data_IF_806570344227
#
_entry.id   IF_806570344227
#
_cell.length_a   1.000
_cell.length_b   1.000
_cell.length_c   1.000
_cell.angle_alpha   90.00
_cell.angle_beta   90.00
_cell.angle_gamma   90.00
#
_symmetry.space_group_name_H-M   'P 1'
#
loop_
_entity.id
_entity.type
_entity.pdbx_description
1 polymer ?
#
# COMPACT_ATOMS: atom_id res chain seq x y z
N UNK A 1 -22.16 -21.22 -16.22
CA UNK A 1 -23.48 -21.24 -15.34
C UNK A 1 -23.69 -19.67 -15.45
N UNK A 2 -25.36 -20.00 -15.49
CA UNK A 2 -26.10 -18.43 -15.09
C UNK A 2 -25.82 -18.04 -14.28
N UNK A 3 -25.42 -16.33 -14.19
CA UNK A 3 -25.27 -15.34 -12.93
C UNK A 3 -26.10 -15.87 -11.52
N UNK A 4 -27.59 -16.11 -11.95
CA UNK A 4 -28.30 -16.12 -11.21
C UNK A 4 -28.02 -17.84 -9.82
N UNK A 5 -27.37 -18.50 -10.95
CA UNK A 5 -27.00 -19.86 -10.47
C UNK A 5 -25.55 -19.53 -9.47
N UNK A 6 -24.84 -19.27 -9.79
CA UNK A 6 -23.62 -18.72 -9.34
C UNK A 6 -23.76 -17.75 -7.79
N UNK A 7 -25.04 -16.91 -8.25
CA UNK A 7 -25.80 -15.77 -6.43
C UNK A 7 -26.25 -16.54 -5.31
N UNK A 8 -27.14 -17.79 -6.24
CA UNK A 8 -27.69 -18.57 -5.52
C UNK A 8 -26.53 -19.80 -4.38
N UNK A 9 -25.46 -20.17 -4.74
CA UNK A 9 -24.48 -21.07 -4.50
C UNK A 9 -23.87 -20.18 -3.35
N UNK A 10 -23.25 -19.31 -3.49
CA UNK A 10 -22.94 -17.64 -2.61
C UNK A 10 -23.44 -17.51 -1.72
N UNK A 11 -24.65 -17.24 -1.92
CA UNK A 11 -25.76 -17.06 -0.86
C UNK A 11 -26.28 -18.51 0.22
N UNK A 12 -25.99 -19.56 -0.46
CA UNK A 12 -26.24 -20.68 0.13
C UNK A 12 -25.31 -21.11 1.28
N UNK A 13 -23.48 -20.50 0.81
CA UNK A 13 -22.73 -20.22 1.80
C UNK A 13 -22.42 -19.52 2.49
N UNK A 14 -23.58 -18.43 2.73
CA UNK A 14 -23.72 -17.40 3.66
C UNK A 14 -23.28 -16.02 3.30
N UNK A 15 -22.17 -15.53 2.24
CA UNK A 15 -22.09 -14.76 1.61
C UNK A 15 -22.88 -13.55 0.80
N UNK A 16 -23.04 -12.02 1.64
CA UNK A 16 -23.41 -11.13 1.61
C UNK A 16 -23.13 -10.58 0.67
N UNK A 17 -24.05 -10.27 -0.93
CA UNK A 17 -23.69 -9.71 -2.42
C UNK A 17 -23.79 -8.25 -2.59
N UNK A 18 -23.11 -7.41 -2.51
CA UNK A 18 -22.96 -6.13 -3.01
C UNK A 18 -22.87 -6.01 -4.32
N UNK A 19 -23.92 -5.77 -5.52
CA UNK A 19 -23.92 -5.75 -6.92
C UNK A 19 -23.38 -4.32 -7.12
N UNK A 20 -22.54 -4.76 -8.38
CA UNK A 20 -21.73 -3.66 -9.13
C UNK A 20 -21.88 -3.52 -10.39
N UNK A 21 -22.82 -4.42 -11.23
CA UNK A 21 -23.37 -4.51 -12.29
C UNK A 21 -22.35 -5.70 -13.01
N UNK A 22 -21.42 -5.92 -13.37
CA UNK A 22 -20.68 -6.72 -14.09
C UNK A 22 -20.21 -7.95 -12.89
N UNK A 23 -20.37 -7.18 -11.39
CA UNK A 23 -19.40 -8.41 -10.68
C UNK A 23 -20.01 -7.79 -8.99
N UNK A 24 -20.71 -8.94 -8.54
CA UNK A 24 -20.38 -8.71 -6.90
C UNK A 24 -19.25 -8.25 -6.03
N UNK A 25 -19.37 -7.36 -5.14
CA UNK A 25 -18.28 -7.68 -3.84
C UNK A 25 -19.09 -8.10 -2.75
N UNK A 26 -18.45 -8.85 -1.42
CA UNK A 26 -18.46 -9.39 -0.80
C UNK A 26 -17.44 -9.55 0.48
N UNK A 27 -17.68 -10.03 1.52
CA UNK A 27 -16.55 -9.93 3.07
C UNK A 27 -15.70 -11.22 2.51
N UNK A 28 -14.40 -11.49 2.93
CA UNK A 28 -14.04 -13.35 2.83
C UNK A 28 -14.34 -14.12 3.42
N UNK A 29 -15.43 -14.47 3.35
CA UNK A 29 -15.94 -15.22 4.81
C UNK A 29 -14.92 -16.90 5.48
N UNK A 30 -14.73 -17.34 4.00
CA UNK A 30 -13.82 -18.03 3.78
C UNK A 30 -12.36 -18.52 4.84
N UNK A 31 -12.18 -16.58 5.31
CA UNK A 31 -10.72 -16.77 6.18
C UNK A 31 -11.95 -15.74 6.97
N UNK A 32 -12.88 -15.55 7.96
CA UNK A 32 -12.97 -14.87 8.92
C UNK A 32 -12.71 -13.67 8.59
N UNK A 33 -13.40 -12.95 7.09
CA UNK A 33 -13.17 -11.14 7.17
C UNK A 33 -14.05 -10.56 7.10
N UNK A 34 -14.24 -9.37 7.57
CA UNK A 34 -15.62 -8.67 7.87
C UNK A 34 -15.37 -7.60 6.69
N UNK A 35 -14.77 -7.26 6.00
CA UNK A 35 -14.54 -5.84 4.80
C UNK A 35 -15.52 -6.41 3.95
N UNK A 36 -16.72 -5.78 3.24
CA UNK A 36 -18.01 -5.86 2.84
C UNK A 36 -17.35 -6.04 1.23
N UNK A 37 -16.03 -5.20 0.71
CA UNK A 37 -15.15 -5.03 -0.44
C UNK A 37 -14.50 -5.68 -0.47
N UNK A 38 -13.45 -6.81 0.25
CA UNK A 38 -12.84 -7.44 -0.02
C UNK A 38 -12.32 -8.42 -1.12
N UNK A 39 -13.49 -9.01 -1.22
CA UNK A 39 -13.71 -10.29 -2.30
C UNK A 39 -14.58 -9.57 -3.69
N UNK A 40 -14.42 -9.42 -4.87
CA UNK A 40 -14.96 -9.31 -6.04
C UNK A 40 -15.28 -10.63 -6.74
N UNK A 41 -16.37 -11.31 -7.27
CA UNK A 41 -16.65 -11.99 -7.79
C UNK A 41 -17.27 -11.62 -9.17
N UNK A 42 -17.01 -12.11 -10.33
CA UNK A 42 -17.78 -11.96 -11.67
C UNK A 42 -18.84 -12.48 -11.99
N UNK A 43 -19.39 -12.14 -12.42
CA UNK A 43 -21.25 -12.18 -12.63
C UNK A 43 -21.09 -13.61 -13.92
N UNK A 44 -20.27 -13.56 -14.85
CA UNK A 44 -20.82 -14.19 -15.60
C UNK A 44 -19.57 -15.59 -16.01
N UNK A 45 -18.98 -15.50 -14.86
CA UNK A 45 -18.05 -16.93 -14.79
C UNK A 45 -17.76 -17.40 -12.93
N UNK A 46 -18.08 -16.33 -12.39
CA UNK A 46 -18.23 -17.33 -10.91
C UNK A 46 -16.61 -16.65 -10.37
N UNK A 47 -15.48 -16.79 -11.76
CA UNK A 47 -14.19 -16.10 -10.58
C UNK A 47 -14.14 -15.31 -10.00
N UNK A 48 -13.30 -15.26 -9.55
CA UNK A 48 -13.55 -14.05 -7.90
C UNK A 48 -11.59 -14.01 -7.60
N UNK A 49 -11.81 -12.64 -7.07
CA UNK A 49 -10.34 -11.74 -6.64
C UNK A 49 -10.86 -12.09 -5.05
N UNK A 50 -9.29 -12.13 -4.71
CA UNK A 50 -9.43 -10.91 -2.68
C UNK A 50 -7.98 -10.71 -3.27
N UNK A 51 -8.55 -8.99 -2.94
CA UNK A 51 -7.87 -7.60 -2.97
C UNK A 51 -6.53 -8.16 -1.88
N UNK A 52 -6.91 -8.84 -0.59
CA UNK A 52 -5.95 -8.50 0.50
C UNK A 52 -5.29 -10.00 0.43
N UNK A 53 -5.65 -10.79 -0.17
CA UNK A 53 -4.48 -11.64 -0.89
C UNK A 53 -3.06 -11.58 -2.20
N UNK A 54 -4.16 -11.10 -2.89
CA UNK A 54 -3.23 -10.95 -3.86
C UNK A 54 -4.31 -10.53 -5.46
N UNK A 55 -3.72 -10.28 -6.01
CA UNK A 55 -4.73 -10.25 -7.89
C UNK A 55 -4.98 -11.33 -8.42
N UNK A 56 -4.72 -12.50 -7.42
CA UNK A 56 -5.02 -13.84 -8.31
C UNK A 56 -6.62 -14.26 -8.49
N UNK A 57 -7.12 -14.49 -9.72
CA UNK A 57 -7.55 -14.86 -10.74
C UNK A 57 -8.16 -16.41 -9.86
N UNK A 58 -9.30 -16.84 -9.34
CA UNK A 58 -9.62 -18.21 -8.79
C UNK A 58 -11.29 -18.49 -9.34
N UNK A 59 -11.27 -19.99 -9.69
CA UNK A 59 -12.49 -20.52 -10.08
C UNK A 59 -13.53 -20.47 -8.59
N UNK A 60 -14.88 -19.96 -8.72
CA UNK A 60 -16.02 -20.52 -8.17
C UNK A 60 -15.78 -21.80 -7.54
N UNK A 61 -15.00 -22.86 -7.40
CA UNK A 61 -14.97 -23.94 -6.99
C UNK A 61 -14.29 -23.99 -5.92
N UNK A 62 -13.12 -23.21 -6.28
CA UNK A 62 -12.10 -23.27 -5.58
C UNK A 62 -12.24 -21.98 -4.22
N UNK A 63 -13.29 -21.05 -4.45
CA UNK A 63 -14.30 -20.33 -3.66
C UNK A 63 -15.29 -21.14 -2.28
N UNK A 64 -15.64 -22.06 -3.19
CA UNK A 64 -16.33 -23.36 -2.50
C UNK A 64 -15.62 -24.01 -1.70
N UNK A 65 -14.80 -25.11 -1.78
CA UNK A 65 -13.63 -25.66 -1.35
C UNK A 65 -13.36 -25.00 -0.31
N UNK A 66 -12.34 -23.47 -0.02
CA UNK A 66 -11.95 -22.65 0.56
C UNK A 66 -13.09 -22.33 1.87
N UNK A 67 -14.55 -21.94 1.79
CA UNK A 67 -15.62 -21.92 2.46
C UNK A 67 -15.70 -22.61 3.18
N UNK A 68 -15.87 -23.83 2.58
CA UNK A 68 -16.51 -25.07 3.01
C UNK A 68 -15.25 -26.13 4.25
N UNK A 69 -14.13 -25.12 3.90
CA UNK A 69 -12.96 -25.98 4.69
C UNK A 69 -12.69 -27.52 4.31
N UNK A 70 -12.86 -27.64 3.19
CA UNK A 70 -13.38 -29.10 3.05
C UNK A 70 -12.27 -29.83 1.48
N UNK A 71 -11.96 -30.66 1.10
CA UNK A 71 -11.29 -31.37 0.10
C UNK A 71 -12.26 -32.54 -0.25
N UNK A 72 -13.79 -32.72 0.60
CA UNK A 72 -14.15 -33.60 -0.30
C UNK A 72 -15.33 -33.23 -1.57
N UNK A 73 -14.96 -33.81 -2.73
CA UNK A 73 -15.27 -33.69 -3.69
C UNK A 73 -16.84 -33.74 -3.87
N UNK A 74 -17.50 -34.99 -3.58
CA UNK A 74 -18.96 -34.88 -3.25
C UNK A 74 -19.37 -33.96 -2.83
N UNK A 75 -19.09 -33.59 -1.98
CA UNK A 75 -19.68 -32.12 -0.81
C UNK A 75 -19.90 -31.24 -2.21
N UNK A 76 -18.48 -30.96 -2.64
CA UNK A 76 -18.40 -29.55 -3.34
C UNK A 76 -19.20 -29.90 -4.42
N UNK A 77 -19.15 -31.01 -5.44
CA UNK A 77 -19.86 -30.97 -6.60
C UNK A 77 -21.51 -31.19 -6.18
N UNK A 78 -21.98 -31.89 -5.20
CA UNK A 78 -23.39 -31.03 -4.86
C UNK A 78 -23.62 -29.70 -4.97
N UNK A 79 -23.21 -28.67 -4.71
CA UNK A 79 -23.70 -27.30 -4.62
C UNK A 79 -23.48 -27.15 -5.82
N UNK A 80 -21.97 -27.28 -6.11
CA UNK A 80 -21.85 -27.17 -8.11
C UNK A 80 -22.75 -27.56 -8.68
N UNK A 81 -23.62 -28.56 -8.51
CA UNK A 81 -24.94 -29.34 -9.24
C UNK A 81 -24.33 -29.76 -10.01
N UNK A 82 -23.01 -30.67 -10.10
CA UNK A 82 -22.47 -31.41 -11.04
C UNK A 82 -21.93 -31.28 -12.37
N UNK A 83 -21.39 -29.73 -11.86
CA UNK A 83 -20.65 -28.81 -13.25
C UNK A 83 -19.01 -29.21 -13.45
N UNK A 84 -18.80 -29.97 -14.31
CA UNK A 84 -17.22 -30.58 -13.98
C UNK A 84 -16.71 -29.27 -14.51
N UNK A 85 -16.10 -28.37 -13.79
CA UNK A 85 -14.87 -27.49 -14.17
C UNK A 85 -13.84 -27.40 -14.77
N UNK A 86 -13.35 -29.01 -14.83
CA UNK A 86 -12.43 -29.37 -16.08
C UNK A 86 -11.94 -29.25 -16.96
N UNK A 87 -13.87 -28.92 -18.27
CA UNK A 87 -13.92 -28.48 -18.72
C UNK A 87 -14.12 -27.17 -19.11
N UNK A 88 -13.02 -26.34 -18.70
CA UNK A 88 -12.40 -24.68 -19.52
C UNK A 88 -12.95 -25.03 -21.04
N UNK A 89 -13.84 -24.32 -21.81
CA UNK A 89 -14.13 -24.34 -22.97
C UNK A 89 -12.63 -24.26 -23.71
N UNK A 90 -12.08 -25.41 -24.15
CA UNK A 90 -10.73 -24.81 -25.10
C UNK A 90 -10.37 -24.23 -26.19
N UNK A 91 -11.37 -23.07 -26.44
CA UNK A 91 -11.13 -21.86 -27.20
C UNK A 91 -11.01 -20.39 -26.29
N UNK A 92 -10.92 -19.97 -25.03
CA UNK A 92 -10.45 -19.14 -24.87
C UNK A 92 -9.46 -19.56 -24.74
N UNK A 93 -8.33 -19.05 -25.39
CA UNK A 93 -7.06 -18.80 -25.65
C UNK A 93 -6.92 -17.39 -24.53
N UNK A 94 -6.85 -18.06 -23.25
CA UNK A 94 -6.43 -16.83 -22.09
C UNK A 94 -4.74 -16.23 -23.13
N UNK A 95 -5.28 -15.07 -23.21
CA UNK A 95 -3.36 -14.59 -23.52
C UNK A 95 -2.17 -14.97 -22.51
N UNK A 96 -1.22 -16.05 -22.83
CA UNK A 96 -0.22 -17.02 -22.11
C UNK A 96 0.28 -15.47 -21.43
N UNK A 97 0.45 -14.63 -21.57
CA UNK A 97 0.91 -13.19 -21.44
C UNK A 97 -0.50 -12.21 -20.86
N UNK A 98 -0.02 -12.04 -19.67
CA UNK A 98 -0.83 -10.46 -18.94
C UNK A 98 -1.27 -10.05 -19.81
N UNK A 99 -2.25 -9.37 -20.32
CA UNK A 99 -2.63 -8.15 -21.24
C UNK A 99 -1.80 -6.62 -20.00
N UNK A 100 -0.84 -6.80 -20.58
CA UNK A 100 -0.03 -5.82 -20.55
C UNK A 100 -0.90 -4.93 -20.26
N UNK A 101 -1.64 -4.30 -19.62
CA UNK A 101 -2.41 -3.51 -19.60
C UNK A 101 -1.41 -2.09 -19.77
N UNK A 102 -1.80 -1.37 -20.70
CA UNK A 102 -0.71 -0.13 -21.18
C UNK A 102 -0.92 0.81 -19.74
N UNK A 103 -0.27 0.86 -18.84
CA UNK A 103 0.10 1.46 -17.69
C UNK A 103 -0.17 3.12 -18.35
N UNK A 104 -1.66 3.68 -17.77
CA UNK A 104 -2.26 4.79 -17.98
C UNK A 104 -1.63 6.18 -17.58
N UNK A 105 -1.07 6.73 -18.39
CA UNK A 105 -0.08 7.92 -18.68
C UNK A 105 -0.72 9.72 -18.68
N UNK A 106 -0.15 10.29 -18.40
CA UNK A 106 -0.82 11.41 -18.56
C UNK A 106 0.10 12.62 -19.14
N UNK A 107 -0.43 13.33 -19.63
CA UNK A 107 0.70 14.55 -20.25
C UNK A 107 1.16 15.22 -19.32
N UNK A 108 2.56 15.95 -19.51
CA UNK A 108 2.99 16.94 -18.69
C UNK A 108 2.35 17.80 -18.61
N UNK A 109 1.49 18.74 -19.69
CA UNK A 109 0.95 19.70 -19.54
C UNK A 109 -0.60 19.51 -18.53
N UNK A 110 -0.60 18.61 -17.90
CA UNK A 110 -1.89 18.33 -16.76
C UNK A 110 -1.25 19.10 -15.86
N UNK A 111 -0.52 19.42 -15.74
CA UNK A 111 0.37 20.64 -14.18
C UNK A 111 0.56 21.60 -14.49
N UNK A 112 -0.02 21.94 -15.62
CA UNK A 112 -0.56 24.07 -15.68
C UNK A 112 -1.50 24.10 -15.14
N UNK A 113 -2.46 23.16 -15.24
CA UNK A 113 -4.04 22.96 -13.97
C UNK A 113 -3.66 23.31 -13.09
N UNK A 114 -2.50 23.29 -12.28
CA UNK A 114 -2.44 23.19 -10.77
C UNK A 114 -1.86 24.58 -10.22
N UNK A 115 -2.59 25.54 -9.61
CA UNK A 115 -2.31 26.69 -9.28
C UNK A 115 -1.60 26.61 -7.99
N UNK A 116 -0.17 27.36 -7.81
CA UNK A 116 0.66 27.03 -6.81
C UNK A 116 0.45 27.78 -5.58
N UNK A 117 -0.98 27.44 -5.26
CA UNK A 117 -1.19 27.74 -3.41
C UNK A 117 -0.26 27.15 -2.49
N UNK A 118 0.11 27.77 -2.00
CA UNK A 118 1.14 26.61 -0.70
C UNK A 118 0.79 27.24 0.04
N UNK A 119 0.05 28.14 0.76
CA UNK A 119 -0.20 28.71 1.94
C UNK A 119 -0.29 27.54 3.05
N UNK A 120 -1.08 26.29 3.01
CA UNK A 120 -2.06 25.69 3.75
C UNK A 120 -0.32 25.41 4.13
N UNK A 121 0.92 24.14 3.34
CA UNK A 121 1.70 23.80 3.76
C UNK A 121 2.88 24.93 4.51
N UNK A 122 3.05 25.76 4.25
CA UNK A 122 3.68 26.90 4.13
C UNK A 122 3.57 27.30 5.89
N UNK A 123 2.03 26.89 6.21
CA UNK A 123 1.49 27.22 7.74
C UNK A 123 2.21 25.91 8.22
N UNK A 124 2.45 24.80 8.05
CA UNK A 124 3.07 23.86 8.32
C UNK A 124 4.39 23.72 8.42
N UNK A 125 5.18 24.85 8.05
CA UNK A 125 6.61 24.73 7.98
C UNK A 125 7.14 24.59 6.98
N UNK A 126 6.21 23.57 5.88
CA UNK A 126 7.20 23.70 4.20
C UNK A 126 7.30 24.75 3.95
N UNK A 127 8.59 24.99 2.82
CA UNK A 127 8.73 25.49 2.20
C UNK A 127 8.04 25.61 0.79
N UNK A 128 8.11 26.62 -0.06
CA UNK A 128 7.31 26.67 -1.40
C UNK A 128 8.08 26.23 -2.05
N UNK A 129 9.73 25.95 -2.01
CA UNK A 129 10.50 25.47 -2.75
C UNK A 129 10.63 23.73 -2.67
N UNK A 130 10.16 23.65 -1.70
CA UNK A 130 10.16 21.90 -1.45
C UNK A 130 8.78 21.68 -2.39
N UNK A 131 8.12 22.23 -2.15
CA UNK A 131 6.34 21.97 -2.87
C UNK A 131 6.72 22.29 -4.41
N UNK A 132 7.65 23.09 -4.96
CA UNK A 132 7.86 23.53 -6.58
C UNK A 132 8.75 22.05 -7.07
N UNK A 133 9.68 21.90 -5.98
CA UNK A 133 10.87 20.30 -6.34
C UNK A 133 9.83 19.26 -6.38
N UNK A 134 8.51 19.24 -5.54
CA UNK A 134 7.68 17.90 -5.82
C UNK A 134 7.02 18.20 -6.85
N UNK A 135 6.60 19.28 -7.74
CA UNK A 135 5.32 19.86 -8.72
C UNK A 135 4.16 19.74 -8.30
N UNK A 136 4.10 19.90 -6.79
CA UNK A 136 2.54 20.17 -6.09
C UNK A 136 1.86 21.43 -6.06
N UNK A 137 0.68 21.17 -6.45
CA UNK A 137 0.07 22.53 -6.66
C UNK A 137 -1.96 22.09 -6.12
N UNK A 138 -2.37 23.32 -6.39
CA UNK A 138 -3.90 22.91 -5.77
C UNK A 138 -4.90 22.80 -7.20
N UNK A 139 -5.30 21.38 -7.01
CA UNK A 139 -6.59 21.77 -8.28
C UNK A 139 -8.08 22.37 -8.19
N UNK A 140 -8.25 22.78 -9.37
CA UNK A 140 -9.69 23.54 -8.57
C UNK A 140 -10.54 23.52 -9.55
N UNK A 141 -10.36 22.17 -9.93
CA UNK A 141 -11.58 21.48 -11.29
C UNK A 141 -11.41 20.08 -11.18
N UNK A 142 -12.10 19.08 -11.66
CA UNK A 142 -12.41 17.81 -12.24
C UNK A 142 -12.04 16.60 -10.81
N UNK A 143 -11.55 15.68 -10.99
CA UNK A 143 -11.48 14.77 -9.90
C UNK A 143 -10.61 15.16 -8.81
N UNK A 144 -9.99 15.89 -8.92
CA UNK A 144 -9.48 16.09 -7.70
C UNK A 144 -9.17 18.24 -7.46
N UNK A 145 -10.60 18.06 -7.87
CA UNK A 145 -10.74 19.81 -7.00
C UNK A 145 -10.94 19.52 -5.79
N UNK A 146 -10.53 20.90 -5.50
CA UNK A 146 -10.01 21.19 -3.91
C UNK A 146 -8.98 20.48 -3.10
N UNK A 147 -7.94 19.76 -4.30
CA UNK A 147 -7.04 19.08 -3.39
C UNK A 147 -6.05 19.60 -3.90
N UNK A 148 -4.34 19.37 -3.10
CA UNK A 148 -3.34 19.87 -3.05
C UNK A 148 -3.21 18.53 -3.69
N UNK A 149 -2.28 18.33 -5.07
CA UNK A 149 -2.07 17.43 -5.66
C UNK A 149 -0.25 17.00 -5.78
N UNK A 150 0.03 15.60 -6.06
CA UNK A 150 1.22 15.64 -6.25
C UNK A 150 1.26 15.13 -7.49
N UNK A 151 2.19 14.72 -8.47
CA UNK A 151 2.27 14.08 -9.79
C UNK A 151 3.34 12.60 -9.02
N UNK A 152 2.68 11.29 -9.66
CA UNK A 152 3.79 10.17 -9.03
C UNK A 152 4.32 9.92 -11.01
N UNK A 153 5.23 9.97 -10.89
CA UNK A 153 6.23 9.47 -12.22
C UNK A 153 6.72 8.16 -12.12
N UNK A 154 6.66 7.56 -13.33
CA UNK A 154 7.08 6.01 -13.73
C UNK A 154 8.15 6.11 -13.94
N UNK A 155 9.06 4.92 -14.02
CA UNK A 155 10.37 4.86 -14.46
C UNK A 155 11.16 5.28 -15.83
N UNK A 156 9.98 5.49 -16.58
CA UNK A 156 10.37 6.42 -17.80
C UNK A 156 9.89 8.15 -18.27
N UNK A 157 9.27 8.39 -17.15
CA UNK A 157 9.71 9.92 -16.54
C UNK A 157 8.41 10.40 -17.13
N UNK A 158 7.31 9.27 -17.18
CA UNK A 158 5.82 9.80 -17.55
C UNK A 158 4.67 9.43 -15.88
N UNK A 159 3.89 10.57 -16.27
CA UNK A 159 3.28 10.87 -15.05
C UNK A 159 2.04 9.89 -15.30
N UNK A 160 1.86 8.71 -13.88
CA UNK A 160 0.88 7.80 -13.96
C UNK A 160 -0.07 7.60 -13.12
N UNK A 161 0.07 8.71 -12.18
CA UNK A 161 -0.42 8.98 -11.02
C UNK A 161 -0.67 10.02 -10.38
N UNK A 162 -1.44 9.86 -9.61
CA UNK A 162 -1.85 11.80 -8.54
C UNK A 162 -2.26 10.81 -7.07
N UNK A 163 -1.68 12.09 -6.21
CA UNK A 163 -1.87 11.86 -4.75
C UNK A 163 -2.45 13.22 -4.55
N UNK A 164 -3.56 13.65 -3.70
CA UNK A 164 -4.20 14.45 -3.74
C UNK A 164 -4.73 15.07 -2.00
N UNK A 165 -4.06 15.43 -1.57
CA UNK A 165 -4.54 16.15 -0.10
C UNK A 165 -5.60 17.01 0.17
N UNK A 166 -6.65 16.83 0.61
CA UNK A 166 -7.91 17.63 0.60
C UNK A 166 -7.60 18.91 1.71
N UNK A 167 -8.19 19.55 0.96
CA UNK A 167 -8.18 21.08 1.42
C UNK A 167 -9.14 21.82 1.63
N UNK A 168 -10.37 21.20 1.32
CA UNK A 168 -11.38 21.47 1.95
C UNK A 168 -11.82 22.35 3.52
N UNK A 169 -12.04 23.37 3.70
CA UNK A 169 -12.42 23.89 4.79
C UNK A 169 -13.64 23.61 5.21
N UNK A 170 -14.87 22.60 4.65
CA UNK A 170 -15.96 22.31 5.26
C UNK A 170 -15.95 20.66 5.78
N UNK A 171 -16.29 20.43 7.08
CA UNK A 171 -16.45 18.91 7.60
C UNK A 171 -17.15 18.50 6.17
N UNK A 172 -16.34 17.62 5.48
CA UNK A 172 -16.75 16.77 4.52
C UNK A 172 -16.52 15.49 4.61
N UNK A 173 -17.26 14.55 4.66
CA UNK A 173 -16.85 12.82 4.16
C UNK A 173 -15.85 12.45 3.40
N UNK A 174 -15.06 13.53 2.74
CA UNK A 174 -14.15 13.13 1.83
C UNK A 174 -13.21 12.58 2.75
N UNK A 175 -12.21 11.52 2.19
CA UNK A 175 -10.92 11.09 2.55
C UNK A 175 -9.86 12.09 2.80
N UNK A 176 -8.85 12.15 3.62
CA UNK A 176 -7.98 13.09 3.67
C UNK A 176 -6.90 12.95 2.40
N UNK A 177 -6.69 11.74 2.09
CA UNK A 177 -5.89 11.48 0.89
C UNK A 177 -6.55 10.68 -0.45
N UNK A 178 -6.34 11.64 -1.89
CA UNK A 178 -6.93 10.95 -2.39
C UNK A 178 -6.20 10.44 -4.02
N UNK A 179 -6.14 9.36 -4.38
CA UNK A 179 -5.67 8.92 -5.49
C UNK A 179 -5.93 8.60 -7.34
N UNK A 180 -5.67 9.10 -7.65
CA UNK A 180 -5.74 8.18 -9.07
C UNK A 180 -4.04 7.70 -9.54
N UNK A 181 -4.62 6.45 -10.35
CA UNK A 181 -3.62 5.69 -10.75
C UNK A 181 -3.84 4.41 -9.75
N UNK A 182 -3.01 3.53 -10.45
CA UNK A 182 -2.70 2.23 -9.77
C UNK A 182 -1.53 2.43 -8.35
N UNK A 183 -2.23 2.72 -7.03
CA UNK A 183 -0.79 2.77 -6.49
C UNK A 183 -0.02 1.41 -5.86
N UNK A 184 0.15 0.26 -6.56
CA UNK A 184 0.59 -0.42 -6.27
C UNK A 184 1.57 -0.89 -6.63
N UNK A 185 1.89 0.67 -7.64
CA UNK A 185 3.04 0.25 -8.77
C UNK A 185 3.86 1.20 -8.85
N UNK A 186 3.66 1.98 -7.39
CA UNK A 186 4.16 3.64 -7.03
C UNK A 186 5.59 3.55 -6.70
N UNK A 187 6.75 4.30 -6.71
CA UNK A 187 7.91 4.13 -6.30
C UNK A 187 8.10 5.99 -5.90
N UNK A 188 7.60 6.38 -5.25
CA UNK A 188 7.71 7.48 -5.31
C UNK A 188 8.07 7.97 -3.81
N UNK A 189 9.17 9.01 -3.90
CA UNK A 189 9.10 9.89 -5.30
C UNK A 189 10.51 9.58 -6.19
N UNK A 190 10.53 8.35 -5.83
CA UNK A 190 12.33 8.22 -6.59
C UNK A 190 12.15 8.44 -8.07
N UNK A 191 11.51 8.43 -9.00
CA UNK A 191 11.30 8.55 -10.49
C UNK A 191 10.18 10.28 -10.52
N UNK A 192 10.87 10.84 -10.05
CA UNK A 192 10.24 12.39 -9.98
C UNK A 192 11.46 13.16 -10.86
N UNK A 193 11.12 13.85 -11.90
CA UNK A 193 12.10 14.24 -12.88
C UNK A 193 12.48 15.84 -12.65
N UNK A 194 13.87 15.83 -12.54
CA UNK A 194 14.41 17.07 -12.57
C UNK A 194 15.86 16.59 -11.47
N UNK A 195 16.03 15.48 -11.53
CA UNK A 195 17.37 15.05 -10.24
C UNK A 195 18.81 15.21 -10.78
N UNK A 196 19.22 15.87 -11.71
CA UNK A 196 20.47 15.65 -11.93
C UNK A 196 21.52 16.80 -11.11
N UNK A 197 20.68 17.21 -9.57
CA UNK A 197 21.35 17.69 -8.42
C UNK A 197 21.43 16.81 -7.51
N UNK A 198 22.89 17.22 -6.79
CA UNK A 198 23.25 16.34 -5.65
C UNK A 198 22.41 16.39 -4.52
N UNK A 199 21.29 16.97 -4.76
CA UNK A 199 20.01 16.93 -3.61
C UNK A 199 18.93 16.12 -3.79
N UNK A 200 19.05 15.38 -5.36
CA UNK A 200 17.67 14.44 -5.46
C UNK A 200 17.78 12.82 -4.57
N UNK A 201 16.37 12.51 -4.56
CA UNK A 201 16.25 11.25 -4.05
C UNK A 201 17.09 10.18 -4.30
N UNK A 202 16.99 9.96 -4.69
CA UNK A 202 17.97 8.79 -5.66
C UNK A 202 19.87 8.79 -5.44
N UNK A 203 20.01 9.83 -5.01
CA UNK A 203 22.13 10.12 -4.92
C UNK A 203 21.97 10.35 -3.65
N UNK A 204 20.78 10.24 -2.82
CA UNK A 204 20.64 10.63 -0.91
C UNK A 204 20.45 9.22 -0.42
N UNK A 205 19.57 8.36 -1.09
CA UNK A 205 19.70 6.74 -1.09
C UNK A 205 20.85 6.12 -1.24
N UNK A 206 20.92 6.34 -2.61
CA UNK A 206 22.63 5.75 -2.86
C UNK A 206 23.73 6.28 -1.99
N UNK A 207 24.18 7.54 -2.06
CA UNK A 207 25.41 7.85 -1.04
C UNK A 207 25.10 7.32 0.34
N UNK A 208 23.84 7.01 1.08
CA UNK A 208 23.65 6.75 2.69
C UNK A 208 23.53 5.10 2.29
N UNK A 209 23.00 4.78 1.53
CA UNK A 209 23.63 3.38 1.26
C UNK A 209 21.75 3.28 2.13
N UNK A 210 21.21 3.56 2.75
CA UNK A 210 19.92 3.62 3.63
C UNK A 210 18.63 4.15 2.83
N UNK A 211 17.56 3.65 3.11
CA UNK A 211 16.56 4.41 2.69
C UNK A 211 15.06 4.25 3.71
N UNK A 212 14.14 5.46 3.58
CA UNK A 212 13.49 5.46 4.75
C UNK A 212 12.23 5.29 4.55
N UNK A 213 11.63 4.61 5.26
CA UNK A 213 9.72 4.47 4.65
C UNK A 213 9.05 4.70 4.95
N UNK A 214 8.06 5.99 4.68
CA UNK A 214 7.19 6.84 5.54
C UNK A 214 5.47 6.62 5.04
N UNK A 215 4.90 6.86 5.96
CA UNK A 215 3.24 6.32 5.13
C UNK A 215 2.93 7.28 4.39
N UNK A 216 3.03 8.98 4.17
CA UNK A 216 2.87 9.45 3.27
C UNK A 216 3.11 10.72 2.76
N UNK A 217 2.52 11.75 1.69
CA UNK A 217 3.67 12.46 1.06
C UNK A 217 3.69 13.48 2.18
N UNK A 218 2.94 13.96 3.24
CA UNK A 218 3.22 14.73 4.36
C UNK A 218 4.31 14.40 5.27
N UNK A 219 4.54 12.89 5.17
CA UNK A 219 5.68 12.77 6.13
C UNK A 219 7.08 12.88 5.59
N UNK A 220 6.98 12.71 4.07
CA UNK A 220 8.32 12.99 3.14
C UNK A 220 8.42 14.49 2.95
N UNK A 221 7.09 15.42 2.77
CA UNK A 221 7.83 16.83 2.82
C UNK A 221 8.44 17.36 4.18
N UNK A 222 7.68 16.65 5.23
CA UNK A 222 8.50 17.39 6.25
C UNK A 222 10.12 16.76 6.77
N UNK A 223 10.13 15.39 6.38
CA UNK A 223 11.40 15.01 5.96
C UNK A 223 12.39 15.62 5.05
N UNK A 224 11.94 16.15 4.09
CA UNK A 224 12.56 16.75 3.26
C UNK A 224 13.00 18.14 3.37
N UNK A 225 12.06 18.86 3.89
CA UNK A 225 12.13 20.07 4.53
C UNK A 225 13.58 20.27 5.98
N UNK A 226 13.33 19.34 6.52
CA UNK A 226 14.77 19.36 7.52
C UNK A 226 16.24 18.51 6.51
N UNK A 227 15.70 18.23 5.29
CA UNK A 227 17.49 17.71 4.74
C UNK A 227 17.17 16.03 4.31
N UNK A 228 15.95 15.61 5.31
CA UNK A 228 16.59 13.96 5.29
C UNK A 228 15.64 13.78 3.92
N UNK A 229 16.29 13.24 2.82
CA UNK A 229 16.02 13.06 1.74
C UNK A 229 16.10 11.51 0.82
N UNK A 230 16.64 10.61 1.76
CA UNK A 230 16.64 9.28 1.10
C UNK A 230 15.33 8.63 2.03
N UNK A 231 14.23 8.95 1.48
CA UNK A 231 12.31 8.72 1.64
C UNK A 231 11.64 8.25 0.74
N UNK A 232 11.29 6.84 0.95
CA UNK A 232 10.23 6.84 -0.20
C UNK A 232 8.86 6.54 0.87
N UNK A 233 7.51 6.94 -0.20
CA UNK A 233 6.24 6.71 0.53
C UNK A 233 5.54 5.17 0.20
N UNK A 234 5.32 4.55 1.68
CA UNK A 234 4.11 3.04 0.85
C UNK A 234 2.74 3.56 0.79
N UNK A 235 2.56 5.00 0.95
CA UNK A 235 0.93 5.07 0.76
C UNK A 235 -0.43 4.36 1.81
N UNK A 236 0.37 4.41 3.19
CA UNK A 236 -0.37 3.37 4.01
C UNK A 236 0.31 2.65 4.81
N UNK A 237 -0.01 1.68 5.72
CA UNK A 237 0.44 1.16 6.73
C UNK A 237 0.84 -0.42 5.84
N UNK A 238 1.16 -0.14 4.68
CA UNK A 238 1.56 -1.65 4.05
C UNK A 238 2.71 -1.36 3.12
N UNK A 239 3.79 -2.27 2.59
CA UNK A 239 4.52 -2.25 1.26
C UNK A 239 3.87 -2.86 0.33
N UNK A 240 3.89 -2.65 -0.51
CA UNK A 240 3.41 -3.06 -1.91
C UNK A 240 4.55 -3.50 -2.59
N UNK A 241 4.44 -5.02 -3.08
CA UNK A 241 4.95 -6.23 -3.92
C UNK A 241 6.28 -5.36 -5.04
N UNK A 242 5.48 -4.71 -5.68
CA UNK A 242 6.76 -3.61 -6.49
C UNK A 242 7.16 -3.02 -5.81
N UNK A 243 7.14 -2.15 -4.95
CA UNK A 243 8.29 -1.34 -3.87
C UNK A 243 8.78 -2.13 -3.11
N UNK A 244 8.55 -3.14 -2.62
CA UNK A 244 9.63 -4.45 -2.05
C UNK A 244 10.72 -5.09 -2.85
N UNK A 245 9.80 -5.41 -4.39
CA UNK A 245 11.04 -5.69 -5.10
C UNK A 245 12.19 -4.97 -5.95
N UNK A 246 11.44 -3.33 -5.84
CA UNK A 246 12.25 -2.11 -5.81
C UNK A 246 13.71 -2.06 -5.09
N UNK A 247 13.11 -2.24 -3.88
CA UNK A 247 14.19 -1.91 -2.50
C UNK A 247 15.35 -3.07 -2.72
N UNK A 248 14.98 -4.28 -3.07
CA UNK A 248 16.17 -5.26 -3.57
C UNK A 248 17.16 -5.16 -4.37
N UNK A 249 15.86 -4.11 -5.90
CA UNK A 249 17.00 -3.19 -6.95
C UNK A 249 18.02 -2.44 -7.02
N UNK A 250 17.58 -1.58 -5.33
CA UNK A 250 18.33 -0.53 -4.73
C UNK A 250 19.79 -0.93 -4.19
N UNK A 251 19.95 -2.07 -3.48
CA UNK A 251 21.21 -2.50 -2.74
C UNK A 251 21.98 -1.60 -2.07
N UNK A 252 20.68 -1.08 -0.80
CA UNK A 252 20.63 -0.88 0.03
C UNK A 252 21.27 -1.83 0.94
N UNK A 253 22.18 -1.03 2.13
CA UNK A 253 22.30 -1.52 3.31
C UNK A 253 21.26 -1.49 4.62
N UNK A 254 20.55 -0.40 4.66
CA UNK A 254 19.66 -0.51 5.74
C UNK A 254 18.53 -0.20 5.15
N UNK A 255 17.37 0.00 5.87
CA UNK A 255 16.05 -0.26 5.05
C UNK A 255 15.15 0.48 6.84
N UNK A 256 15.24 1.67 6.95
CA UNK A 256 14.33 2.46 8.32
C UNK A 256 12.96 2.54 7.97
N UNK A 257 12.10 1.71 8.62
CA UNK A 257 10.28 1.74 8.64
C UNK A 257 9.90 2.69 9.63
N UNK A 258 9.73 3.57 9.05
CA UNK A 258 9.25 4.96 9.60
C UNK A 258 7.30 5.65 9.72
N UNK A 259 6.44 4.35 10.05
CA UNK A 259 5.40 4.69 9.59
C UNK A 259 4.90 5.73 10.72
N UNK A 260 3.45 6.08 11.01
CA UNK A 260 3.14 7.30 12.13
C UNK A 260 3.17 6.37 13.46
N UNK A 261 3.25 6.97 14.27
CA UNK A 261 3.30 6.54 15.73
C UNK A 261 2.03 7.25 16.76
N UNK A 262 1.12 6.45 16.45
CA UNK A 262 -0.43 6.42 17.27
C UNK A 262 -0.18 6.19 18.59
N UNK A 263 0.83 6.16 19.15
CA UNK A 263 0.89 5.85 20.80
C UNK A 263 -0.16 6.78 21.88
N UNK A 264 -0.46 7.71 21.33
CA UNK A 264 -1.64 8.44 22.16
C UNK A 264 -2.89 7.72 21.97
N UNK A 265 -3.10 7.00 21.00
CA UNK A 265 -4.51 6.20 20.61
C UNK A 265 -4.53 4.82 21.62
N UNK A 266 -5.71 4.94 21.44
CA UNK A 266 -6.02 3.39 22.29
C UNK A 266 -5.49 2.10 20.79
N UNK A 267 -4.79 2.06 19.80
CA UNK A 267 -4.23 1.25 19.18
C UNK A 267 -3.07 2.12 18.24
N UNK A 268 -1.84 1.76 18.34
CA UNK A 268 -1.15 2.33 17.72
C UNK A 268 -0.63 1.40 16.36
N UNK A 269 -1.74 1.80 15.17
CA UNK A 269 -1.89 1.61 14.19
C UNK A 269 -0.86 1.64 13.28
N UNK A 270 0.54 3.13 13.26
CA UNK A 270 1.47 3.06 12.65
C UNK A 270 2.17 1.93 13.28
N UNK A 271 2.47 1.65 14.27
CA UNK A 271 3.86 0.49 14.84
C UNK A 271 3.41 -0.97 14.48
N UNK A 272 1.81 -1.01 14.55
CA UNK A 272 1.91 -2.60 14.03
C UNK A 272 1.64 -2.31 12.57
N UNK A 273 1.34 -1.20 11.75
CA UNK A 273 1.61 -1.06 10.61
C UNK A 273 3.24 -1.97 10.48
N UNK A 274 4.06 -1.36 10.92
CA UNK A 274 5.72 -0.72 10.89
C UNK A 274 6.36 -2.22 11.22
N UNK A 275 5.21 -3.07 11.71
CA UNK A 275 5.79 -4.78 12.53
C UNK A 275 5.07 -5.61 11.18
N UNK A 276 4.19 -5.22 10.25
CA UNK A 276 3.91 -6.00 9.35
C UNK A 276 4.39 -5.70 8.30
N UNK A 277 4.92 -4.31 8.10
CA UNK A 277 5.99 -4.68 7.19
C UNK A 277 7.29 -4.80 7.37
N UNK A 278 7.86 -5.02 8.60
CA UNK A 278 9.04 -5.62 8.79
C UNK A 278 8.84 -7.06 8.18
N UNK A 279 8.17 -7.74 9.36
CA UNK A 279 7.42 -9.08 8.63
C UNK A 279 7.64 -9.13 6.78
N UNK A 280 7.03 -8.46 6.53
CA UNK A 280 7.05 -8.80 4.81
C UNK A 280 8.81 -8.51 4.39
N UNK A 281 9.43 -7.62 4.55
CA UNK A 281 10.33 -7.00 4.37
C UNK A 281 11.48 -8.63 4.90
N UNK A 282 11.42 -9.34 5.71
CA UNK A 282 12.35 -10.65 6.14
C UNK A 282 12.18 -11.70 4.90
N UNK A 283 11.17 -11.09 4.58
CA UNK A 283 11.33 -12.58 3.40
C UNK A 283 12.24 -12.48 2.36
N UNK A 284 12.38 -11.22 2.07
CA UNK A 284 13.77 -10.95 1.33
C UNK A 284 15.12 -9.82 1.67
N UNK A 285 15.25 -9.40 3.04
CA UNK A 285 16.41 -9.04 3.34
C UNK A 285 16.82 -9.38 4.86
N UNK A 286 18.03 -9.43 5.11
CA UNK A 286 18.31 -9.66 6.55
C UNK A 286 17.75 -8.87 7.85
N UNK A 287 17.78 -9.63 8.54
CA UNK A 287 16.94 -8.88 9.76
C UNK A 287 18.03 -7.50 10.19
N UNK A 288 19.03 -7.87 10.27
CA UNK A 288 19.77 -7.07 11.04
C UNK A 288 19.80 -5.75 9.55
N UNK A 289 19.27 -5.64 8.92
CA UNK A 289 19.21 -4.75 7.45
C UNK A 289 17.72 -3.77 8.04
N UNK A 290 16.96 -4.20 8.20
CA UNK A 290 16.09 -4.15 8.57
C UNK A 290 15.63 -3.01 9.80
N UNK A 291 15.28 -1.77 10.07
CA UNK A 291 14.67 -1.28 11.37
C UNK A 291 13.62 -0.81 10.96
N UNK A 292 12.84 -0.15 12.45
CA UNK A 292 11.67 0.09 13.17
C UNK A 292 12.05 1.82 13.85
N UNK A 293 12.11 2.57 13.25
CA UNK A 293 12.32 4.12 14.40
C UNK A 293 10.76 5.25 14.05
N UNK A 294 10.03 5.20 14.55
CA UNK A 294 9.14 5.83 14.34
C UNK A 294 9.29 7.49 14.87
N UNK A 295 8.41 8.36 13.96
CA UNK A 295 8.24 9.61 14.66
C UNK A 295 8.20 10.25 15.78
N UNK A 296 9.06 10.76 16.68
CA UNK A 296 8.92 11.56 18.40
C UNK A 296 7.65 11.90 18.37
N UNK A 297 6.69 12.04 17.85
CA UNK A 297 5.82 12.91 17.83
C UNK A 297 4.31 11.79 17.09
N UNK A 298 3.25 12.07 16.88
CA UNK A 298 2.46 11.12 16.16
C UNK A 298 2.38 10.58 14.60
N UNK A 299 2.93 11.96 13.93
CA UNK A 299 3.86 11.99 12.45
C UNK A 299 4.76 12.90 12.67
N UNK A 300 5.30 12.70 11.48
CA UNK A 300 6.54 14.01 10.56
C UNK A 300 5.78 15.08 10.82
N UNK A 301 4.58 15.69 10.79
CA UNK A 301 4.14 17.05 10.48
C UNK A 301 3.66 17.43 11.73
N UNK A 302 3.44 16.64 13.15
CA UNK A 302 3.38 16.53 14.30
C UNK A 302 5.02 17.12 15.06
N UNK A 303 5.84 16.80 14.39
CA UNK A 303 7.02 17.00 15.20
C UNK A 303 7.44 18.43 14.95
N UNK A 304 8.51 18.98 16.14
CA UNK A 304 9.27 20.66 16.36
C UNK A 304 10.61 20.25 15.02
N UNK A 305 10.94 21.59 14.55
CA UNK A 305 12.19 21.75 13.82
C UNK A 305 13.49 20.90 15.10
N UNK A 306 13.31 21.12 16.34
CA UNK A 306 14.23 20.61 16.66
C UNK A 306 14.52 18.71 17.35
N UNK A 307 13.52 18.26 16.94
CA UNK A 307 13.15 17.24 17.02
C UNK A 307 13.84 16.55 15.81
N UNK A 308 14.03 16.53 14.59
CA UNK A 308 14.66 15.95 13.51
C UNK A 308 15.83 15.79 13.67
N UNK A 309 16.79 16.70 14.48
CA UNK A 309 18.37 16.51 14.28
C UNK A 309 18.23 14.99 14.99
N UNK A 310 17.49 15.01 15.98
CA UNK A 310 17.58 14.44 17.31
C UNK A 310 17.11 12.76 17.09
N UNK A 311 16.10 12.62 16.34
CA UNK A 311 15.33 11.99 15.29
C UNK A 311 16.17 11.11 14.24
N UNK A 312 16.74 12.52 13.48
CA UNK A 312 18.11 11.24 12.02
C UNK A 312 19.57 10.36 13.08
N UNK A 313 19.90 11.55 14.30
CA UNK A 313 21.17 11.05 14.93
C UNK A 313 20.86 10.03 15.60
N UNK A 314 19.62 9.49 15.72
CA UNK A 314 19.15 8.00 16.17
C UNK A 314 18.89 6.89 15.24
N UNK A 315 19.13 6.90 14.16
CA UNK A 315 18.91 6.20 13.01
C UNK A 315 19.98 5.39 13.23
N UNK A 316 19.70 3.78 13.27
CA UNK A 316 20.63 2.66 13.00
C UNK A 316 21.26 2.85 12.30
N UNK A 317 22.37 2.11 11.76
CA UNK A 317 22.98 1.97 10.55
C UNK A 317 22.44 0.13 10.25
N UNK A 318 22.44 -0.35 11.63
CA UNK A 318 21.74 -1.60 11.70
C UNK A 318 21.15 -1.71 12.64
N UNK A 319 19.86 -2.74 12.64
CA UNK A 319 19.27 -3.28 14.10
C UNK A 319 19.40 -3.88 14.79
N UNK A 320 19.90 -3.62 16.56
CA UNK A 320 20.41 -3.98 17.64
C UNK A 320 19.72 -5.35 17.96
N UNK A 321 20.78 -6.39 18.33
CA UNK A 321 19.87 -7.78 18.55
C UNK A 321 18.61 -7.33 19.66
N UNK A 322 19.13 -6.33 20.78
CA UNK A 322 17.49 -6.01 21.38
C UNK A 322 16.71 -5.47 20.81
N UNK A 323 16.91 -4.85 19.95
CA UNK A 323 15.51 -4.21 18.87
C UNK A 323 15.04 -4.98 18.32
N UNK A 324 15.79 -6.33 17.83
CA UNK A 324 15.31 -6.88 16.92
C UNK A 324 13.99 -8.21 17.87
N UNK A 325 15.30 -8.56 19.16
CA UNK A 325 13.89 -9.05 20.28
C UNK A 325 13.14 -8.81 20.56
N UNK A 326 12.89 -7.03 21.13
CA UNK A 326 11.74 -6.35 21.26
C UNK A 326 11.02 -6.31 20.30
N UNK A 327 11.28 -5.99 18.91
CA UNK A 327 10.20 -6.37 17.81
C UNK A 327 9.49 -8.29 17.92
N UNK A 328 10.43 -8.81 17.88
CA UNK A 328 9.69 -10.02 17.85
C UNK A 328 8.37 -10.74 18.96
N UNK A 329 8.99 -10.02 20.35
CA UNK A 329 8.00 -10.21 21.56
C UNK A 329 6.73 -9.08 21.10
N UNK A 330 6.61 -7.41 20.94
CA UNK A 330 5.56 -7.33 20.42
C UNK A 330 4.97 -8.23 19.56
N UNK A 331 5.43 -8.49 18.03
CA UNK A 331 4.62 -8.95 16.91
C UNK A 331 3.99 -10.45 17.62
N UNK A 332 4.51 -11.15 18.54
CA UNK A 332 4.22 -12.47 19.25
C UNK A 332 3.10 -12.10 19.70
N UNK A 333 2.84 -10.80 20.48
CA UNK A 333 1.78 -10.70 20.90
C UNK A 333 0.30 -10.28 20.18
N UNK A 334 1.03 -8.83 19.11
CA UNK A 334 -0.01 -8.95 18.13
C UNK A 334 -0.79 -10.02 17.51
N UNK A 335 0.28 -10.88 17.51
CA UNK A 335 -0.50 -11.96 16.70
C UNK A 335 -1.38 -12.77 17.68
N UNK A 336 -0.81 -13.17 19.01
CA UNK A 336 -1.75 -13.75 19.60
C UNK A 336 -3.40 -12.86 19.83
N UNK A 337 -3.31 -11.80 19.99
CA UNK A 337 -4.09 -10.34 19.54
C UNK A 337 -5.20 -10.47 18.73
N UNK A 338 -4.56 -11.05 17.15
CA UNK A 338 -5.01 -11.27 16.45
C UNK A 338 -4.73 -9.96 15.42
N UNK A 339 -4.60 -8.63 15.60
CA UNK A 339 -4.04 -7.74 15.16
C UNK A 339 -2.96 -8.23 13.96
N UNK A 340 -2.12 -8.93 14.19
CA UNK A 340 -1.03 -9.62 12.93
C UNK A 340 -1.50 -10.28 12.38
N UNK A 341 -1.88 -11.00 11.43
CA UNK A 341 -2.44 -12.49 10.63
C UNK A 341 -1.09 -13.63 11.36
N UNK A 342 -1.30 -14.48 11.55
CA UNK A 342 -0.21 -15.84 11.69
C UNK A 342 0.17 -16.14 10.30
N UNK A 343 -0.27 -16.17 9.51
CA UNK A 343 0.39 -16.29 8.15
C UNK A 343 1.82 -15.59 7.79
N UNK A 344 1.60 -14.33 8.87
CA UNK A 344 2.74 -13.26 8.62
C UNK A 344 3.75 -13.55 9.23
N UNK A 345 3.74 -14.59 10.30
CA UNK A 345 4.44 -14.68 11.46
C UNK A 345 5.05 -16.04 11.18
N UNK A 346 6.32 -16.03 10.58
CA UNK A 346 7.02 -17.06 10.48
C UNK A 346 8.40 -17.63 11.50
N UNK A 347 8.27 -18.92 12.08
CA UNK A 347 9.57 -18.73 13.00
C UNK A 347 10.43 -18.94 12.32
N UNK A 348 10.98 -19.00 11.16
CA UNK A 348 12.16 -19.36 10.57
C UNK A 348 12.89 -18.10 10.59
N UNK A 349 12.55 -16.79 11.22
CA UNK A 349 12.86 -15.17 11.15
C UNK A 349 13.25 -15.05 12.12
N UNK A 350 13.27 -15.93 13.18
CA UNK A 350 13.51 -15.56 14.74
C UNK A 350 14.03 -16.87 15.40
N UNK A 351 14.91 -17.62 14.67
CA UNK A 351 15.51 -18.71 14.91
C UNK A 351 16.94 -18.37 15.20
#
# INVERSE_FOLDING_TARGET
>A
MTSEKIKDILQKLGYTLTDFGSHWRTSALYRGGDNPSAVQIYKDSGVWVDYVKGDAHMSLKALVEATLQTNDKSEVSKLLGGYDFNSLPSDTSVPLYPKTEMEKTYPASILSKLLPHYRFYNKKGISSGVLEFFKGGLATEGAMYQRFVFPVYNKLGSIHGFSGRDMSTVSSNRPKWKHIGKKSTWIYPYHLPGGLSSNCVQDQISSKKQVILVESIGDLLNLHEHGIKNVLVTFGTSISSTLMCFLITLGVDSIVISLNNDSSKEKNRGEIGALKVYLKLLDCFDKDKISIKLPLASDFGDMEPKDFPRWESALPDMASADEQESWHLKIKHLVDKKDIASNLYKKKYFA
#
